data_IF_106869019512
#
_entry.id   IF_106869019512
#
_cell.length_a   1.000
_cell.length_b   1.000
_cell.length_c   1.000
_cell.angle_alpha   90.00
_cell.angle_beta   90.00
_cell.angle_gamma   90.00
#
_symmetry.space_group_name_H-M   'P 1'
#
loop_
_entity.id
_entity.type
_entity.pdbx_description
1 polymer ?
#
# COMPACT_ATOMS: atom_id res chain seq x y z
N UNK A 1 10.13 10.08 5.50
CA UNK A 1 10.53 11.16 4.49
C UNK A 1 8.72 11.29 4.05
N UNK A 2 8.44 12.45 3.47
CA UNK A 2 7.11 12.73 2.50
C UNK A 2 7.24 12.38 1.45
N UNK A 3 6.17 11.85 0.54
CA UNK A 3 6.31 11.14 -0.85
C UNK A 3 5.42 11.82 -1.23
N UNK A 4 5.40 12.85 -2.20
CA UNK A 4 4.73 14.01 -2.71
C UNK A 4 4.23 13.46 -3.86
N UNK A 5 3.19 14.20 -4.25
CA UNK A 5 2.21 13.84 -5.31
C UNK A 5 3.48 13.57 -6.96
N UNK A 6 2.79 12.52 -7.50
CA UNK A 6 3.27 12.46 -9.31
C UNK A 6 3.23 12.92 -10.33
N UNK A 7 3.67 13.81 -11.11
CA UNK A 7 2.29 14.16 -12.23
C UNK A 7 3.25 13.05 -13.30
N UNK A 8 2.72 12.77 -14.16
CA UNK A 8 1.46 12.16 -14.26
C UNK A 8 0.94 11.65 -12.69
N UNK A 9 -0.59 11.98 -11.86
CA UNK A 9 -1.00 11.53 -11.27
C UNK A 9 -1.06 9.80 -11.27
N UNK A 10 -0.46 8.95 -10.35
CA UNK A 10 -0.70 7.56 -10.02
C UNK A 10 -2.51 6.93 -9.79
N UNK A 11 -2.32 6.19 -10.22
CA UNK A 11 -4.01 5.84 -10.43
C UNK A 11 -4.36 5.21 -9.33
N UNK A 12 -5.12 4.69 -8.54
CA UNK A 12 -5.49 4.66 -7.04
C UNK A 12 -6.27 2.97 -7.10
N UNK A 13 -6.81 2.80 -8.44
CA UNK A 13 -7.16 1.61 -8.96
C UNK A 13 -5.81 0.33 -9.16
N UNK A 14 -5.19 1.02 -10.15
CA UNK A 14 -3.39 0.55 -10.50
C UNK A 14 -3.00 -0.17 -8.65
N UNK A 15 -2.72 0.63 -7.65
CA UNK A 15 -2.35 0.63 -6.60
C UNK A 15 -3.09 -0.39 -6.24
N UNK A 16 -4.12 -0.54 -5.94
CA UNK A 16 -4.92 -1.46 -5.11
C UNK A 16 -4.99 -2.83 -5.90
N UNK A 17 -5.45 -3.25 -6.95
CA UNK A 17 -4.96 -4.12 -8.07
C UNK A 17 -3.72 -4.62 -7.68
N UNK A 18 -2.70 -3.87 -7.50
CA UNK A 18 -0.95 -4.45 -7.28
C UNK A 18 -1.20 -4.73 -5.96
N UNK A 19 -1.24 -3.99 -5.14
CA UNK A 19 -1.40 -4.91 -3.69
C UNK A 19 -2.32 -6.02 -3.73
N UNK A 20 -3.33 -6.16 -4.08
CA UNK A 20 -3.92 -7.31 -4.21
C UNK A 20 -3.64 -8.30 -4.72
N UNK A 21 -3.52 -8.26 -5.97
CA UNK A 21 -2.37 -9.43 -6.55
C UNK A 21 -1.43 -9.64 -6.05
N UNK A 22 -0.41 -9.06 -5.67
CA UNK A 22 0.59 -9.13 -4.77
C UNK A 22 0.82 -9.12 -3.25
N UNK A 23 0.19 -9.72 -2.72
CA UNK A 23 0.67 -9.61 -1.46
C UNK A 23 0.21 -8.55 -0.15
N UNK A 24 -0.57 -7.74 -0.79
CA UNK A 24 -0.54 -6.65 0.08
C UNK A 24 -0.10 -5.32 0.04
N UNK A 25 1.56 -5.69 -0.11
CA UNK A 25 2.69 -4.54 -0.22
C UNK A 25 3.14 -4.02 -1.42
N UNK A 26 2.55 -4.32 -2.39
CA UNK A 26 3.09 -3.89 -3.82
C UNK A 26 2.42 -2.76 -4.28
N UNK A 27 1.35 -2.76 -3.89
CA UNK A 27 0.80 -1.03 -3.85
C UNK A 27 1.53 -0.19 -3.47
N UNK A 28 1.66 0.08 -2.01
CA UNK A 28 2.84 0.93 -1.14
C UNK A 28 3.80 0.93 -2.10
N UNK A 29 5.07 0.19 -2.69
CA UNK A 29 5.80 0.09 -3.25
C UNK A 29 6.04 0.97 -4.37
N UNK A 30 4.45 1.10 -4.98
CA UNK A 30 3.87 1.49 -6.26
C UNK A 30 3.87 3.09 -5.98
N UNK A 31 2.91 3.20 -4.56
CA UNK A 31 3.37 4.59 -4.20
C UNK A 31 4.34 5.08 -3.92
N UNK A 32 5.35 4.39 -3.39
CA UNK A 32 7.04 4.97 -3.14
C UNK A 32 7.03 5.05 -1.94
N UNK A 33 5.69 3.87 -0.63
CA UNK A 33 6.33 3.88 0.32
C UNK A 33 7.16 2.14 0.57
N UNK A 34 8.22 2.43 -0.08
CA UNK A 34 9.10 1.14 -0.23
C UNK A 34 9.11 0.16 1.40
N UNK A 35 10.18 0.89 2.51
CA UNK A 35 9.46 0.34 3.70
C UNK A 35 8.87 -0.13 4.26
N UNK A 36 7.31 0.67 4.09
CA UNK A 36 5.95 -0.20 4.32
C UNK A 36 5.99 -1.38 3.40
N UNK A 37 5.65 -1.23 2.39
CA UNK A 37 5.00 -2.57 1.28
C UNK A 37 6.48 -3.54 1.20
N UNK A 38 7.49 -3.34 1.71
CA UNK A 38 8.71 -4.44 1.91
C UNK A 38 8.03 -5.27 3.17
N UNK A 39 7.50 -4.49 4.22
CA UNK A 39 6.96 -4.75 5.53
C UNK A 39 5.94 -6.02 5.50
N UNK A 40 5.28 -5.20 4.64
CA UNK A 40 3.51 -5.77 4.12
C UNK A 40 3.69 -7.00 3.43
N UNK A 41 5.09 -7.21 2.62
CA UNK A 41 4.59 -7.96 1.59
C UNK A 41 5.46 -9.41 2.54
N UNK A 42 6.48 -9.23 3.01
CA UNK A 42 7.38 -10.19 3.93
C UNK A 42 6.04 -10.76 5.85
N UNK A 43 5.17 -9.61 6.08
CA UNK A 43 4.56 -10.17 6.88
C UNK A 43 3.17 -11.15 6.56
N UNK A 44 2.64 -10.56 5.20
CA UNK A 44 1.84 -11.41 4.74
C UNK A 44 2.59 -12.84 4.30
N UNK A 45 3.63 -12.96 3.88
CA UNK A 45 4.01 -14.01 3.09
C UNK A 45 4.42 -14.82 4.56
N UNK A 46 4.73 -14.29 5.68
CA UNK A 46 4.58 -15.15 7.25
C UNK A 46 3.80 -15.25 7.33
N UNK A 47 2.52 -14.77 7.60
CA UNK A 47 1.31 -15.20 7.61
C UNK A 47 0.33 -15.97 7.06
N UNK A 48 0.66 -16.17 5.90
CA UNK A 48 0.26 -16.92 4.76
C UNK A 48 0.81 -18.36 5.22
N UNK A 49 1.98 -18.72 4.92
CA UNK A 49 2.60 -20.02 5.21
C UNK A 49 2.64 -20.65 6.97
N UNK A 50 2.52 -20.10 7.72
CA UNK A 50 2.00 -20.53 8.76
C UNK A 50 0.58 -20.50 9.55
N UNK A 51 -0.02 -19.33 9.50
CA UNK A 51 -1.13 -19.60 9.52
C UNK A 51 -2.15 -19.55 9.07
N UNK A 52 -1.74 -19.62 7.51
CA UNK A 52 -3.08 -19.54 6.21
C UNK A 52 -4.16 -18.22 6.37
N UNK A 53 -4.01 -16.90 7.13
CA UNK A 53 -4.54 -15.86 7.66
C UNK A 53 -3.99 -14.64 7.11
N UNK A 54 -3.05 -15.20 5.65
CA UNK A 54 -2.05 -13.40 4.88
C UNK A 54 -3.58 -12.94 4.05
N UNK A 55 -4.40 -13.81 3.82
CA UNK A 55 -5.62 -12.95 3.26
C UNK A 55 -6.51 -11.89 3.71
N UNK A 56 -6.23 -11.54 5.03
CA UNK A 56 -6.40 -10.36 5.94
C UNK A 56 -5.48 -9.50 5.45
N UNK A 57 -4.44 -9.80 5.80
CA UNK A 57 -3.27 -7.96 5.88
C UNK A 57 -3.34 -8.04 4.23
N UNK A 58 -3.49 -8.59 2.98
CA UNK A 58 -3.55 -8.66 1.65
C UNK A 58 -4.78 -7.45 1.53
N UNK A 59 -6.07 -7.79 2.16
CA UNK A 59 -7.25 -7.26 2.24
C UNK A 59 -6.76 -5.80 2.49
N UNK A 60 -6.23 -5.49 3.95
CA UNK A 60 -6.30 -4.31 4.70
C UNK A 60 -4.85 -3.70 3.74
N UNK A 61 -4.15 -4.23 2.77
CA UNK A 61 -3.14 -3.51 2.08
C UNK A 61 -3.63 -2.98 1.16
N UNK A 62 -4.50 -3.92 0.40
CA UNK A 62 -5.38 -3.83 -0.57
C UNK A 62 -5.77 -1.69 -0.69
N UNK A 63 -6.68 -1.76 1.00
CA UNK A 63 -7.76 -0.67 1.13
C UNK A 63 -6.39 0.75 1.39
N UNK A 64 -5.67 0.12 2.13
CA UNK A 64 -4.63 1.30 2.70
C UNK A 64 -3.64 1.86 1.38
N UNK A 65 -3.40 0.82 0.26
CA UNK A 65 -2.82 1.48 -1.01
C UNK A 65 -3.90 2.26 -1.94
N UNK A 66 -5.04 1.81 -1.74
CA UNK A 66 -6.05 2.54 -2.55
C UNK A 66 -5.96 4.01 -1.60
N UNK A 67 -6.69 4.49 -0.36
CA UNK A 67 -6.66 5.31 0.64
C UNK A 67 -5.60 6.56 0.08
N UNK A 68 -4.29 5.78 0.12
CA UNK A 68 -3.29 6.77 0.23
C UNK A 68 -3.07 7.20 -1.16
N UNK A 69 -3.45 5.84 -2.29
CA UNK A 69 -2.98 6.62 -3.63
C UNK A 69 -3.98 7.42 -3.79
N UNK A 70 -5.42 7.40 -3.64
CA UNK A 70 -6.40 8.90 -3.63
C UNK A 70 -5.91 10.15 -2.95
N UNK A 71 -5.69 9.82 -1.55
CA UNK A 71 -4.66 11.06 -1.30
C UNK A 71 -3.69 11.70 -2.23
N UNK A 72 -2.85 10.73 -2.78
CA UNK A 72 -1.73 11.41 -3.48
C UNK A 72 -2.12 11.84 -4.97
N UNK A 73 -3.34 11.27 -5.69
CA UNK A 73 -4.22 11.54 -6.89
C UNK A 73 -4.61 12.93 -6.36
N UNK A 74 -5.15 13.38 -5.14
CA UNK A 74 -5.96 14.80 -4.56
C UNK A 74 -4.76 15.49 -4.63
N UNK A 75 -3.17 15.55 -4.80
CA UNK A 75 -2.26 16.62 -4.54
C UNK A 75 -1.85 16.50 -3.13
N UNK A 76 -2.19 15.66 -2.11
CA UNK A 76 -1.89 15.68 -0.91
C UNK A 76 -0.57 14.99 -0.61
N UNK A 77 0.38 14.97 0.28
CA UNK A 77 1.60 14.23 0.65
C UNK A 77 1.36 13.29 1.41
N UNK A 78 1.99 12.26 1.34
CA UNK A 78 1.85 11.37 2.35
C UNK A 78 3.25 10.11 2.82
N UNK A 79 3.51 10.28 3.97
CA UNK A 79 4.21 9.73 5.25
C UNK A 79 4.54 8.60 4.31
N UNK A 80 6.35 7.79 4.64
CA UNK A 80 6.29 6.42 4.57
C UNK A 80 6.04 5.32 4.78
N UNK A 81 5.71 5.49 6.36
CA UNK A 81 4.61 4.91 6.92
C UNK A 81 3.79 5.13 7.48
N UNK A 82 2.93 6.06 6.68
CA UNK A 82 1.71 6.77 7.11
C UNK A 82 0.53 5.34 6.61
N UNK A 83 -0.34 5.31 7.41
CA UNK A 83 -1.67 4.34 7.59
C UNK A 83 -3.06 5.37 6.99
N UNK A 84 -3.67 4.71 6.14
CA UNK A 84 -5.01 5.30 5.82
C UNK A 84 -6.12 5.96 6.97
N UNK A 85 -5.63 5.30 7.97
CA UNK A 85 -6.68 5.85 9.52
C UNK A 85 -5.40 7.55 10.31
N UNK A 86 -4.12 7.59 9.72
CA UNK A 86 -3.35 8.77 9.66
C UNK A 86 -4.12 10.29 9.33
N UNK A 87 -3.46 10.99 9.86
CA UNK A 87 -4.33 12.42 9.24
C UNK A 87 -3.13 13.49 9.67
#
# INVERSE_FOLDING_TARGET
MQIQPSDPPKNPIVAAILSFLLLGGVGQLYLGQQKKGIILIIATLVLYCFFGIGVILNILGTIDAYMLADKLQKGQPIGDMEWFWEK
#
